data_IF_611610961858
#
_entry.id   IF_611610961858
#
_cell.length_a   1.000
_cell.length_b   1.000
_cell.length_c   1.000
_cell.angle_alpha   90.00
_cell.angle_beta   90.00
_cell.angle_gamma   90.00
#
_symmetry.space_group_name_H-M   'P 1'
#
loop_
_entity.id
_entity.type
_entity.pdbx_description
1 polymer ?
#
# COMPACT_ATOMS: atom_id res chain seq x y z
N UNK A 1 -4.90 -4.88 -13.95
CA UNK A 1 -3.82 -3.62 -14.76
C UNK A 1 -3.89 -2.37 -14.59
N UNK A 2 -2.96 -1.41 -14.47
CA UNK A 2 -3.29 -0.11 -13.73
C UNK A 2 -3.72 1.09 -14.82
N UNK A 3 -4.09 1.91 -14.65
CA UNK A 3 -4.29 2.73 -15.13
C UNK A 3 -2.98 3.50 -16.07
N UNK A 4 -2.99 3.42 -17.61
CA UNK A 4 -1.78 3.89 -18.02
C UNK A 4 -1.63 5.47 -18.18
N UNK A 5 -0.59 5.58 -18.36
CA UNK A 5 0.01 7.20 -18.46
C UNK A 5 1.29 7.22 -19.06
N UNK A 6 1.18 8.76 -19.76
CA UNK A 6 1.94 9.22 -21.22
C UNK A 6 2.69 10.39 -20.54
N UNK A 7 4.27 10.38 -20.57
CA UNK A 7 5.31 11.22 -19.93
C UNK A 7 5.68 11.60 -21.60
N UNK A 8 5.93 13.20 -21.79
CA UNK A 8 6.77 13.22 -22.85
C UNK A 8 7.61 14.38 -22.74
N UNK A 9 9.33 13.53 -22.92
CA UNK A 9 10.15 14.75 -22.81
C UNK A 9 10.78 15.37 -23.80
N UNK A 10 11.10 16.22 -24.37
CA UNK A 10 11.90 16.58 -25.63
C UNK A 10 11.26 15.26 -26.74
N UNK A 11 12.16 14.98 -27.47
CA UNK A 11 11.54 14.04 -28.77
C UNK A 11 10.96 12.16 -28.07
N UNK A 12 11.19 12.36 -27.10
CA UNK A 12 11.01 11.23 -26.16
C UNK A 12 9.21 11.15 -25.60
N UNK A 13 8.56 10.24 -26.16
CA UNK A 13 7.33 9.61 -25.20
C UNK A 13 7.45 8.13 -24.47
N UNK A 14 7.33 8.23 -23.47
CA UNK A 14 6.93 7.15 -22.47
C UNK A 14 5.55 6.96 -21.95
N UNK A 15 5.21 5.58 -22.78
CA UNK A 15 3.56 5.22 -21.84
C UNK A 15 4.11 4.02 -21.10
N UNK A 16 3.82 4.52 -19.77
CA UNK A 16 3.82 3.67 -18.42
C UNK A 16 2.07 3.50 -17.24
N UNK A 17 2.50 2.66 -16.69
CA UNK A 17 1.62 2.74 -15.34
C UNK A 17 2.36 2.14 -14.47
N UNK A 18 1.47 2.59 -12.70
CA UNK A 18 2.12 2.58 -11.56
C UNK A 18 2.24 0.96 -11.13
N UNK A 19 3.31 1.00 -10.44
CA UNK A 19 3.77 -0.65 -9.76
C UNK A 19 2.55 -1.00 -8.77
N UNK A 20 2.21 -2.20 -8.92
CA UNK A 20 1.58 -3.17 -7.99
C UNK A 20 1.89 -4.38 -7.61
N UNK A 21 1.29 -4.83 -6.44
CA UNK A 21 1.67 -5.99 -5.76
C UNK A 21 1.85 -7.00 -6.74
N UNK A 22 1.35 -7.53 -7.95
CA UNK A 22 1.67 -8.52 -8.71
C UNK A 22 3.27 -8.17 -9.50
N UNK A 23 3.73 -6.70 -9.49
CA UNK A 23 4.92 -6.61 -10.31
C UNK A 23 6.09 -6.76 -8.96
N UNK A 24 5.88 -6.43 -7.65
CA UNK A 24 6.63 -6.26 -6.90
C UNK A 24 6.61 -8.13 -6.31
N UNK A 25 5.88 -8.99 -6.35
CA UNK A 25 5.65 -9.98 -6.45
C UNK A 25 6.54 -10.90 -7.47
N UNK A 26 6.79 -10.40 -8.58
CA UNK A 26 7.36 -11.00 -10.11
C UNK A 26 8.87 -10.76 -9.52
N UNK A 27 8.97 -9.59 -9.19
CA UNK A 27 10.24 -8.83 -8.55
C UNK A 27 10.72 -10.17 -7.56
N UNK A 28 10.39 -9.94 -6.85
CA UNK A 28 11.05 -10.96 -5.44
C UNK A 28 10.70 -12.66 -6.22
N UNK A 29 10.17 -12.96 -7.32
CA UNK A 29 10.48 -14.05 -7.73
C UNK A 29 11.54 -14.15 -8.98
N UNK A 30 11.96 -13.30 -9.19
CA UNK A 30 12.36 -13.16 -10.71
C UNK A 30 14.02 -12.25 -11.27
N UNK A 31 14.02 -11.18 -9.91
CA UNK A 31 15.24 -10.82 -9.76
C UNK A 31 16.17 -10.90 -8.81
N UNK A 32 17.52 -10.65 -9.76
CA UNK A 32 18.79 -10.84 -8.88
C UNK A 32 18.81 -9.83 -7.41
N UNK A 33 20.22 -10.09 -7.16
CA UNK A 33 20.52 -9.18 -5.67
C UNK A 33 20.65 -7.79 -6.82
N UNK A 34 20.35 -6.89 -6.10
CA UNK A 34 20.06 -5.27 -6.32
C UNK A 34 19.94 -4.86 -8.06
N UNK A 35 18.75 -6.14 -8.30
CA UNK A 35 18.34 -5.36 -9.83
C UNK A 35 16.98 -5.22 -9.33
N UNK A 36 16.30 -5.42 -8.31
CA UNK A 36 14.48 -5.11 -7.83
C UNK A 36 13.96 -3.79 -8.74
N UNK A 37 14.71 -2.76 -8.14
CA UNK A 37 14.64 -1.42 -8.16
C UNK A 37 14.51 -1.73 -9.89
N UNK A 38 15.54 -1.79 -10.85
CA UNK A 38 15.80 -1.86 -11.84
C UNK A 38 14.31 -2.50 -12.93
N UNK A 39 14.05 -3.84 -12.15
CA UNK A 39 13.30 -4.81 -13.03
C UNK A 39 11.70 -4.50 -12.37
N UNK A 40 11.55 -3.54 -11.34
CA UNK A 40 10.57 -3.38 -11.08
C UNK A 40 10.15 -2.26 -11.85
N UNK A 41 10.76 -0.97 -12.50
CA UNK A 41 10.12 0.10 -13.25
C UNK A 41 10.32 -0.55 -14.48
N UNK A 42 11.09 -1.56 -15.32
CA UNK A 42 11.11 -2.19 -16.56
C UNK A 42 9.90 -2.43 -17.03
N UNK A 43 8.80 -3.13 -15.80
CA UNK A 43 7.78 -3.50 -15.69
C UNK A 43 6.39 -2.78 -15.84
N UNK A 44 6.93 -1.44 -15.27
CA UNK A 44 6.01 -0.48 -15.21
C UNK A 44 5.71 0.03 -16.44
N UNK A 45 7.25 0.02 -17.15
CA UNK A 45 7.30 0.75 -18.89
C UNK A 45 6.65 0.03 -19.69
N UNK A 46 5.52 0.16 -20.54
CA UNK A 46 4.57 -0.58 -21.24
C UNK A 46 5.41 0.01 -22.76
N UNK A 47 5.64 1.17 -23.36
CA UNK A 47 6.24 1.58 -24.28
C UNK A 47 7.03 2.81 -24.41
N UNK A 48 8.33 2.99 -25.17
CA UNK A 48 9.00 4.09 -25.34
C UNK A 48 9.28 4.11 -27.02
N UNK A 49 9.03 5.82 -26.84
CA UNK A 49 9.26 5.92 -28.41
C UNK A 49 9.89 7.41 -28.15
N UNK A 50 11.07 7.50 -29.35
CA UNK A 50 12.19 8.73 -29.63
C UNK A 50 11.87 8.90 -31.08
N UNK A 51 11.45 10.23 -31.02
CA UNK A 51 11.29 10.91 -32.64
C UNK A 51 9.92 9.78 -33.75
N UNK A 52 9.06 9.23 -32.72
CA UNK A 52 7.82 8.16 -33.45
C UNK A 52 8.54 6.58 -33.66
N UNK A 53 9.86 6.74 -33.13
CA UNK A 53 10.44 5.16 -33.07
C UNK A 53 10.45 4.74 -32.23
N UNK A 54 10.02 3.25 -32.04
CA UNK A 54 9.66 2.37 -30.45
C UNK A 54 11.11 2.11 -30.50
N UNK A 55 11.86 2.52 -28.98
CA UNK A 55 12.74 2.06 -28.43
C UNK A 55 12.73 1.74 -26.77
N UNK A 56 11.35 0.63 -27.12
CA UNK A 56 11.43 0.26 -25.81
C UNK A 56 12.26 -0.65 -25.42
N UNK A 57 12.59 -1.14 -23.68
CA UNK A 57 13.73 -1.54 -23.20
C UNK A 57 15.20 -1.46 -23.58
N UNK A 58 15.67 -0.25 -24.52
CA UNK A 58 16.51 0.80 -24.04
C UNK A 58 16.76 1.42 -22.95
N UNK A 59 18.10 1.64 -22.41
CA UNK A 59 18.30 2.46 -21.27
C UNK A 59 17.89 3.60 -21.86
N UNK A 60 17.03 3.85 -20.42
CA UNK A 60 16.57 5.96 -21.07
C UNK A 60 17.93 6.87 -20.51
N UNK A 61 17.73 7.98 -21.37
CA UNK A 61 18.85 9.22 -20.69
C UNK A 61 18.22 9.37 -19.22
N UNK A 62 19.41 9.63 -18.41
CA UNK A 62 18.88 10.01 -16.78
C UNK A 62 17.90 10.95 -16.91
N UNK A 63 18.20 11.87 -17.40
CA UNK A 63 17.07 12.81 -17.44
C UNK A 63 15.26 12.52 -17.86
N UNK A 64 15.33 11.73 -18.87
CA UNK A 64 14.06 11.05 -18.92
C UNK A 64 13.46 10.97 -17.48
N UNK A 65 14.65 9.22 -17.35
CA UNK A 65 14.01 8.41 -16.25
C UNK A 65 13.77 9.14 -14.55
N UNK A 66 14.56 10.11 -14.78
CA UNK A 66 14.36 11.13 -13.56
C UNK A 66 12.87 12.13 -13.71
N UNK A 67 12.46 12.53 -14.89
CA UNK A 67 11.14 12.67 -14.80
C UNK A 67 10.12 11.59 -15.24
N UNK A 68 10.25 10.06 -15.43
CA UNK A 68 9.54 9.20 -15.34
C UNK A 68 9.36 8.79 -14.19
N UNK A 69 10.34 9.14 -12.74
CA UNK A 69 9.68 8.54 -11.43
C UNK A 69 9.03 10.08 -11.03
N UNK A 70 9.54 10.85 -11.25
CA UNK A 70 8.73 12.60 -10.40
C UNK A 70 7.13 11.98 -10.82
N UNK A 71 6.95 11.69 -12.63
CA UNK A 71 5.64 11.57 -13.15
C UNK A 71 4.70 10.01 -12.13
N UNK A 72 5.73 9.52 -11.80
CA UNK A 72 4.90 7.89 -11.13
C UNK A 72 4.79 8.79 -9.79
N UNK A 73 5.96 9.18 -9.09
CA UNK A 73 5.34 10.05 -7.59
C UNK A 73 4.23 10.82 -7.31
N UNK A 74 3.89 11.45 -8.78
CA UNK A 74 2.91 12.22 -8.73
C UNK A 74 1.45 12.05 -9.24
N UNK A 75 1.42 10.57 -9.91
CA UNK A 75 0.24 9.85 -10.07
C UNK A 75 -0.11 9.36 -8.84
N UNK A 76 0.69 9.02 -8.15
CA UNK A 76 0.64 8.24 -6.76
C UNK A 76 0.86 9.11 -5.46
N UNK A 77 -0.24 9.78 -5.00
CA UNK A 77 0.03 10.37 -3.61
C UNK A 77 -0.14 9.42 -2.65
N UNK A 78 -0.31 8.59 -2.74
CA UNK A 78 -0.70 7.45 -1.48
C UNK A 78 0.51 6.46 -1.56
N UNK A 79 1.32 6.77 -2.41
CA UNK A 79 2.60 5.95 -2.22
C UNK A 79 3.19 6.06 -1.12
N UNK A 80 3.63 7.78 -1.02
CA UNK A 80 4.51 8.13 -0.08
C UNK A 80 3.46 8.88 1.01
N UNK A 81 2.50 8.48 1.91
CA UNK A 81 1.86 9.09 2.65
C UNK A 81 2.66 10.31 3.57
N UNK A 82 1.95 11.67 3.71
CA UNK A 82 2.69 12.27 4.98
C UNK A 82 1.50 13.11 5.81
N UNK A 83 1.69 13.11 7.18
CA UNK A 83 0.87 13.91 7.72
C UNK A 83 1.31 15.09 8.08
N UNK A 84 0.56 15.90 7.77
CA UNK A 84 0.56 17.36 8.47
C UNK A 84 0.31 17.45 9.44
N UNK A 85 1.14 17.85 10.51
CA UNK A 85 1.20 18.15 11.64
C UNK A 85 1.81 19.59 12.35
N UNK A 86 0.61 20.21 13.19
CA UNK A 86 0.77 21.44 13.37
C UNK A 86 0.98 20.98 15.38
N UNK A 87 1.64 21.98 16.09
CA UNK A 87 2.25 22.20 17.43
C UNK A 87 1.29 23.12 17.96
N UNK A 88 0.30 22.62 18.57
CA UNK A 88 -1.34 23.44 19.39
C UNK A 88 -0.20 24.02 20.32
N UNK A 89 1.23 23.89 20.75
CA UNK A 89 1.73 25.08 21.83
C UNK A 89 2.34 26.60 21.29
N UNK A 90 2.80 26.21 19.98
CA UNK A 90 3.96 27.05 19.01
C UNK A 90 3.67 27.15 18.18
N UNK A 91 2.54 26.46 17.23
CA UNK A 91 2.03 26.83 15.84
C UNK A 91 3.16 26.22 14.80
N UNK A 92 3.81 25.36 15.11
CA UNK A 92 5.07 25.18 13.91
C UNK A 92 4.62 23.90 13.54
N UNK A 93 4.27 24.40 12.31
CA UNK A 93 4.08 22.84 11.26
C UNK A 93 5.31 22.38 10.60
N UNK A 94 4.96 20.64 10.44
CA UNK A 94 5.73 19.72 10.36
C UNK A 94 5.04 18.70 9.33
N UNK A 95 5.50 18.04 8.60
CA UNK A 95 5.34 16.77 7.63
C UNK A 95 5.86 15.95 8.54
N UNK A 96 5.21 14.51 8.62
CA UNK A 96 5.82 13.20 9.49
C UNK A 96 5.50 11.90 8.15
N UNK A 97 6.43 11.10 7.59
CA UNK A 97 6.00 10.09 7.06
C UNK A 97 5.03 9.36 8.44
N UNK A 98 3.81 8.59 6.83
CA UNK A 98 2.90 7.83 7.69
C UNK A 98 3.18 6.22 7.39
N UNK A 99 3.67 5.25 7.94
CA UNK A 99 3.87 3.98 7.59
C UNK A 99 2.17 3.03 8.09
N UNK A 100 1.27 3.44 7.22
CA UNK A 100 0.33 2.36 6.59
C UNK A 100 0.53 1.25 7.13
N UNK A 101 1.59 0.77 6.76
CA UNK A 101 1.97 -1.28 6.79
C UNK A 101 2.33 -1.57 8.78
N UNK A 102 2.91 -0.62 8.89
CA UNK A 102 3.24 -0.76 10.60
C UNK A 102 1.92 -0.64 11.15
N UNK A 103 1.63 0.73 11.26
CA UNK A 103 0.09 1.26 11.54
C UNK A 103 -0.75 -0.06 12.06
N UNK A 104 -1.45 -0.34 10.40
CA UNK A 104 -2.25 -1.42 10.04
C UNK A 104 -2.15 -2.97 10.99
N UNK A 105 -0.46 -2.80 10.80
CA UNK A 105 -0.32 -4.13 11.38
C UNK A 105 -0.66 -4.31 13.18
N UNK A 106 -0.28 -3.41 13.72
CA UNK A 106 -0.55 -3.11 14.81
C UNK A 106 -2.09 -2.78 15.59
N UNK A 107 -2.76 -2.47 14.79
CA UNK A 107 -4.34 -2.47 14.46
C UNK A 107 -5.08 -3.76 14.46
N UNK A 108 -4.40 -4.02 13.54
CA UNK A 108 -4.93 -5.57 13.28
C UNK A 108 -4.10 -6.78 14.22
N UNK A 109 -3.61 -6.62 14.79
CA UNK A 109 -3.09 -7.46 16.19
C UNK A 109 -3.95 -6.97 17.25
N UNK A 110 -3.77 -5.72 17.51
CA UNK A 110 -4.74 -5.37 18.65
C UNK A 110 -5.91 -5.75 18.65
N UNK A 111 -6.95 -5.55 17.50
CA UNK A 111 -8.06 -6.01 17.29
C UNK A 111 -8.16 -7.78 17.34
N UNK A 112 -7.23 -8.88 16.73
CA UNK A 112 -7.33 -10.04 17.00
C UNK A 112 -7.45 -10.18 18.85
N UNK A 113 -6.33 -9.87 19.19
CA UNK A 113 -5.98 -9.69 20.52
C UNK A 113 -7.88 -9.87 21.77
N UNK A 114 -8.47 -8.38 21.36
CA UNK A 114 -9.48 -8.23 21.65
C UNK A 114 -10.75 -9.17 21.52
N UNK A 115 -10.70 -9.62 20.05
CA UNK A 115 -11.63 -10.67 19.58
C UNK A 115 -11.48 -12.18 20.72
N UNK A 116 -10.55 -12.45 20.77
CA UNK A 116 -9.69 -13.62 21.34
C UNK A 116 -10.13 -13.10 22.59
N UNK A 117 -10.36 -12.05 23.48
CA UNK A 117 -10.83 -12.01 24.77
C UNK A 117 -12.59 -11.90 24.88
N UNK A 118 -12.92 -11.25 23.85
CA UNK A 118 -14.43 -11.25 23.14
C UNK A 118 -14.54 -13.27 23.79
N UNK A 119 -14.05 -13.56 22.82
CA UNK A 119 -14.36 -15.37 22.83
C UNK A 119 -14.56 -15.71 24.00
N UNK A 120 -13.65 -15.65 24.83
CA UNK A 120 -13.54 -16.09 25.95
C UNK A 120 -14.29 -15.67 27.19
N UNK A 121 -14.67 -14.60 27.52
CA UNK A 121 -15.74 -14.25 28.21
C UNK A 121 -17.20 -14.90 27.63
N UNK A 122 -17.47 -15.23 26.38
CA UNK A 122 -18.74 -15.45 25.87
C UNK A 122 -18.75 -17.05 25.69
N UNK A 123 -17.70 -17.85 26.08
CA UNK A 123 -17.46 -18.94 25.95
C UNK A 123 -17.34 -19.35 27.36
N UNK A 124 -17.01 -18.43 28.43
CA UNK A 124 -17.06 -18.78 29.76
C UNK A 124 -18.38 -18.70 30.31
N UNK A 125 -18.83 -17.86 29.86
CA UNK A 125 -20.54 -17.31 30.41
C UNK A 125 -21.63 -18.54 29.79
N UNK A 126 -21.57 -18.72 28.42
CA UNK A 126 -22.73 -19.27 27.88
C UNK A 126 -22.32 -20.81 26.75
N UNK A 127 -20.86 -21.30 27.13
CA UNK A 127 -20.75 -22.89 27.05
C UNK A 127 -20.66 -22.57 25.86
N UNK A 128 -20.50 -21.67 24.64
CA UNK A 128 -20.77 -21.75 23.19
C UNK A 128 -19.09 -22.00 22.82
N UNK A 129 -19.01 -22.71 21.89
CA UNK A 129 -18.09 -22.93 21.47
C UNK A 129 -17.19 -21.88 20.31
N UNK A 130 -15.96 -21.32 19.88
CA UNK A 130 -15.32 -20.38 19.23
C UNK A 130 -16.33 -20.24 18.12
N UNK A 131 -16.62 -21.45 17.42
CA UNK A 131 -17.13 -21.18 15.85
C UNK A 131 -18.56 -21.07 15.96
N UNK A 132 -19.53 -21.34 17.30
CA UNK A 132 -20.46 -20.54 17.88
C UNK A 132 -20.63 -18.81 17.94
N UNK A 133 -19.60 -18.74 18.49
CA UNK A 133 -19.59 -17.36 18.93
C UNK A 133 -19.13 -16.57 17.82
N UNK A 134 -18.39 -16.61 16.79
CA UNK A 134 -18.16 -16.28 15.53
C UNK A 134 -19.29 -16.10 14.40
N UNK A 135 -19.61 -17.39 14.16
CA UNK A 135 -21.03 -17.39 13.37
C UNK A 135 -22.14 -16.44 14.01
N UNK A 136 -22.06 -15.71 15.38
CA UNK A 136 -23.10 -14.52 15.52
C UNK A 136 -22.44 -13.54 15.41
N UNK A 137 -23.11 -12.61 14.51
CA UNK A 137 -23.14 -11.45 13.94
C UNK A 137 -22.43 -10.28 15.13
N UNK A 138 -21.07 -9.48 14.70
CA UNK A 138 -20.35 -8.58 15.68
C UNK A 138 -21.52 -7.68 16.66
N UNK A 139 -22.24 -7.25 16.28
CA UNK A 139 -23.15 -6.10 16.95
C UNK A 139 -24.25 -7.21 18.32
N UNK A 140 -24.41 -8.55 18.24
CA UNK A 140 -24.82 -9.58 18.29
C UNK A 140 -24.20 -9.67 19.61
N UNK A 141 -22.39 -10.13 19.29
CA UNK A 141 -21.89 -10.54 20.03
C UNK A 141 -21.21 -9.53 21.18
N UNK A 142 -21.58 -8.29 20.56
CA UNK A 142 -20.90 -6.96 21.44
C UNK A 142 -22.16 -6.86 22.85
N UNK A 143 -23.72 -7.02 22.27
CA UNK A 143 -24.30 -7.25 23.24
C UNK A 143 -24.34 -8.06 24.40
N UNK A 144 -24.32 -9.41 23.87
CA UNK A 144 -24.32 -10.63 24.63
C UNK A 144 -22.65 -10.35 26.29
N UNK A 145 -21.53 -9.42 24.91
CA UNK A 145 -21.06 -9.27 26.05
C UNK A 145 -20.72 -8.47 27.16
N UNK A 146 -22.07 -7.17 26.27
CA UNK A 146 -22.46 -6.09 27.58
C UNK A 146 -23.07 -7.17 28.66
N UNK A 147 -23.93 -7.95 28.26
CA UNK A 147 -25.15 -8.51 29.52
C UNK A 147 -23.76 -9.25 30.40
N UNK A 148 -22.41 -9.62 29.85
CA UNK A 148 -21.77 -10.98 31.17
C UNK A 148 -21.07 -9.85 31.66
N UNK A 149 -20.84 -8.53 31.28
CA UNK A 149 -19.58 -7.85 31.83
C UNK A 149 -19.92 -6.75 33.00
N UNK A 150 -21.46 -6.66 32.99
CA UNK A 150 -22.24 -5.92 33.83
C UNK A 150 -22.80 -6.47 35.17
#
# INVERSE_FOLDING_TARGET
PGESLDLTQGEFTVRYRLPNSHDLQWVLENAGEGEGQARLLQRCIQRVTERGRDVTGQPLPESLLAALLEGMEQADPQGNMELDLTCPACAKRWQSPFDIVAYLWTELEAWGQRLLGDIHVLASAYGWTENEILAVSPWRRRHYLERVTQ
#
